data_IF_905439279620
#
_entry.id   IF_905439279620
#
_cell.length_a   1.000
_cell.length_b   1.000
_cell.length_c   1.000
_cell.angle_alpha   90.00
_cell.angle_beta   90.00
_cell.angle_gamma   90.00
#
_symmetry.space_group_name_H-M   'P 1'
#
loop_
_entity.id
_entity.type
_entity.pdbx_description
1 polymer ?
#
# COMPACT_ATOMS: atom_id res chain seq x y z
N UNK A 1 4.91 -14.76 -5.87
CA UNK A 1 6.08 -15.05 -4.77
C UNK A 1 5.96 -14.37 -3.95
N UNK A 2 6.10 -13.24 -3.60
CA UNK A 2 5.92 -12.36 -2.50
C UNK A 2 4.80 -12.84 -1.45
N UNK A 3 3.61 -13.08 -1.66
CA UNK A 3 2.28 -13.85 -0.93
C UNK A 3 2.87 -14.85 -0.55
N UNK A 4 3.24 -15.86 -1.18
CA UNK A 4 4.24 -17.21 -0.95
C UNK A 4 5.01 -16.66 0.38
N UNK A 5 6.02 -16.25 -0.01
CA UNK A 5 7.11 -15.74 0.93
C UNK A 5 6.48 -15.21 2.31
N UNK A 6 5.71 -14.46 2.22
CA UNK A 6 5.22 -13.69 3.17
C UNK A 6 4.31 -15.10 4.34
N UNK A 7 3.66 -15.81 3.69
CA UNK A 7 3.00 -16.67 4.14
C UNK A 7 3.71 -17.71 4.90
N UNK A 8 4.44 -17.93 4.03
CA UNK A 8 5.79 -19.06 5.07
C UNK A 8 6.26 -18.44 6.34
N UNK A 9 7.10 -17.13 5.92
CA UNK A 9 7.77 -16.08 7.21
C UNK A 9 6.48 -16.21 8.15
N UNK A 10 5.44 -15.90 7.64
CA UNK A 10 3.90 -16.02 8.65
C UNK A 10 3.97 -17.24 9.71
N UNK A 11 4.18 -18.33 8.78
CA UNK A 11 4.27 -19.96 9.29
C UNK A 11 4.94 -19.97 10.36
N UNK A 12 6.35 -19.77 10.06
CA UNK A 12 7.61 -19.93 10.82
C UNK A 12 7.24 -18.89 11.90
N UNK A 13 7.62 -17.45 11.62
CA UNK A 13 7.40 -16.77 12.96
C UNK A 13 6.73 -17.02 14.23
N UNK A 14 5.38 -16.88 13.21
CA UNK A 14 4.01 -17.20 13.89
C UNK A 14 3.34 -18.42 14.75
N UNK A 15 3.89 -19.67 14.02
CA UNK A 15 3.83 -20.81 14.23
C UNK A 15 1.99 -20.93 13.80
N UNK A 16 1.96 -20.27 12.65
CA UNK A 16 0.56 -20.38 12.32
C UNK A 16 0.28 -21.46 11.47
N UNK A 17 -0.43 -22.36 10.92
CA UNK A 17 -0.68 -23.25 10.11
C UNK A 17 -1.81 -22.45 9.59
N UNK A 18 -2.44 -21.53 9.73
CA UNK A 18 -3.71 -20.83 8.82
C UNK A 18 -3.52 -19.39 8.70
N UNK A 19 -4.19 -19.00 8.30
CA UNK A 19 -4.11 -16.86 8.03
C UNK A 19 -5.25 -16.58 9.16
N UNK A 20 -5.94 -17.56 9.78
CA UNK A 20 -6.70 -17.63 10.55
C UNK A 20 -6.02 -17.57 12.35
N UNK A 21 -5.11 -18.21 12.04
CA UNK A 21 -4.34 -18.62 13.72
C UNK A 21 -3.56 -17.01 13.26
N UNK A 22 -2.82 -16.30 11.89
CA UNK A 22 -2.34 -14.83 11.95
C UNK A 22 -3.06 -13.70 12.37
N UNK A 23 -4.43 -14.12 12.58
CA UNK A 23 -5.89 -13.38 12.75
C UNK A 23 -6.20 -13.49 14.63
N UNK A 24 -6.06 -14.29 14.54
CA UNK A 24 -6.45 -14.56 16.21
C UNK A 24 -4.61 -14.14 17.12
N UNK A 25 -3.56 -14.09 16.27
CA UNK A 25 -2.58 -13.26 16.86
C UNK A 25 -2.71 -12.35 16.84
N UNK A 26 -3.25 -11.08 16.27
CA UNK A 26 -3.41 -10.02 15.96
C UNK A 26 -2.88 -9.39 15.21
N UNK A 27 -2.05 -10.01 14.10
CA UNK A 27 -1.24 -9.43 13.08
C UNK A 27 -1.82 -8.78 12.27
N UNK A 28 -2.92 -9.57 11.74
CA UNK A 28 -3.55 -9.41 10.35
C UNK A 28 -5.01 -8.93 11.00
N UNK A 29 -6.24 -8.10 10.45
CA UNK A 29 -7.46 -8.28 11.27
C UNK A 29 -8.58 -8.81 10.01
N UNK A 30 -9.45 -9.16 10.39
CA UNK A 30 -10.55 -9.57 9.32
C UNK A 30 -10.77 -9.07 7.97
N UNK A 31 -10.67 -8.47 8.17
CA UNK A 31 -10.40 -7.54 6.49
C UNK A 31 -9.46 -7.44 5.68
N UNK A 32 -8.14 -7.80 6.26
CA UNK A 32 -6.91 -8.15 5.99
C UNK A 32 -6.96 -9.02 5.14
N UNK A 33 -7.49 -9.97 6.31
CA UNK A 33 -7.11 -11.56 5.62
C UNK A 33 -8.12 -11.89 4.81
N UNK A 34 -9.31 -11.37 4.30
CA UNK A 34 -10.43 -11.27 3.30
C UNK A 34 -9.39 -11.14 1.86
N UNK A 35 -9.00 -9.65 2.16
CA UNK A 35 -8.28 -9.22 1.07
C UNK A 35 -6.91 -10.16 0.73
N UNK A 36 -6.38 -10.56 1.49
CA UNK A 36 -5.35 -11.50 1.48
C UNK A 36 -5.71 -12.63 0.73
N UNK A 37 -6.87 -13.53 1.28
CA UNK A 37 -7.10 -14.61 0.21
C UNK A 37 -7.64 -14.43 -0.86
N UNK A 38 -8.56 -13.17 -1.11
CA UNK A 38 -9.04 -12.71 -2.17
C UNK A 38 -7.81 -12.20 -2.98
N UNK A 39 -6.71 -11.65 -2.98
CA UNK A 39 -5.67 -11.60 -3.95
C UNK A 39 -4.68 -12.59 -4.34
N UNK A 40 -4.46 -13.42 -3.23
CA UNK A 40 -3.71 -14.80 -3.17
C UNK A 40 -4.44 -15.94 -4.98
N UNK A 41 -5.78 -15.61 -4.65
CA UNK A 41 -6.68 -16.88 -5.08
C UNK A 41 -6.86 -16.24 -6.67
N UNK A 42 -7.33 -14.64 -6.56
CA UNK A 42 -6.48 -13.67 -8.20
C UNK A 42 -5.22 -14.40 -8.77
N UNK A 43 -4.60 -13.71 -7.93
CA UNK A 43 -2.96 -14.30 -8.78
C UNK A 43 -2.57 -15.69 -8.82
N UNK A 44 -3.01 -16.72 -7.98
CA UNK A 44 -2.61 -17.79 -8.71
C UNK A 44 -3.89 -18.73 -9.89
N UNK A 45 -5.22 -18.16 -10.34
CA UNK A 45 -5.57 -17.98 -11.03
C UNK A 45 -4.97 -17.75 -12.37
N UNK A 46 -4.40 -16.27 -12.53
CA UNK A 46 -3.98 -15.75 -13.13
C UNK A 46 -2.47 -16.92 -13.91
N UNK A 47 -1.73 -17.40 -12.60
CA UNK A 47 -0.63 -17.64 -12.62
C UNK A 47 -0.77 -19.08 -13.15
N UNK A 48 -1.73 -19.92 -12.98
CA UNK A 48 -2.05 -21.04 -13.73
C UNK A 48 -2.35 -21.03 -14.75
N UNK A 49 -3.58 -19.92 -15.66
CA UNK A 49 -3.68 -19.53 -16.76
C UNK A 49 -2.61 -19.47 -17.85
N UNK A 50 -1.35 -18.88 -16.96
CA UNK A 50 -0.11 -18.59 -17.69
C UNK A 50 0.67 -19.57 -17.98
N UNK A 51 1.07 -20.46 -16.95
CA UNK A 51 1.26 -21.89 -17.08
C UNK A 51 0.52 -22.95 -18.11
N UNK A 52 -0.98 -23.02 -18.43
CA UNK A 52 -1.91 -23.73 -19.19
C UNK A 52 -1.24 -23.28 -20.62
N UNK A 53 -1.62 -21.79 -20.65
CA UNK A 53 -0.95 -21.57 -22.14
C UNK A 53 0.47 -21.09 -22.50
N UNK A 54 1.46 -21.29 -21.60
CA UNK A 54 2.84 -22.03 -22.11
C UNK A 54 3.02 -22.98 -22.00
N UNK A 55 1.94 -24.26 -21.60
CA UNK A 55 2.89 -25.46 -21.64
C UNK A 55 4.11 -25.71 -20.53
N UNK A 56 4.57 -24.66 -19.93
CA UNK A 56 5.63 -24.54 -19.37
C UNK A 56 5.18 -23.49 -18.08
N UNK A 57 6.17 -23.65 -16.99
CA UNK A 57 6.24 -22.86 -16.06
C UNK A 57 6.55 -21.41 -16.74
N UNK A 58 5.78 -20.37 -16.44
CA UNK A 58 6.02 -19.50 -16.72
C UNK A 58 5.39 -17.77 -15.95
N UNK A 59 6.40 -16.97 -16.31
CA UNK A 59 5.91 -16.14 -14.95
C UNK A 59 5.85 -14.88 -15.05
N UNK A 60 6.06 -14.33 -17.30
CA UNK A 60 5.88 -13.11 -17.40
C UNK A 60 4.54 -13.40 -17.85
N UNK A 61 3.73 -11.88 -17.31
CA UNK A 61 2.39 -11.38 -17.84
C UNK A 61 2.92 -10.43 -18.90
N UNK A 62 3.19 -11.69 -20.13
CA UNK A 62 3.44 -9.91 -21.30
C UNK A 62 2.14 -9.46 -22.35
N UNK A 63 1.87 -8.85 -23.06
CA UNK A 63 0.72 -7.86 -23.83
C UNK A 63 -0.18 -9.35 -24.25
N UNK A 64 0.23 -10.56 -24.83
CA UNK A 64 -0.07 -11.66 -25.61
C UNK A 64 -1.02 -12.29 -24.42
N UNK A 65 -0.14 -12.82 -23.70
CA UNK A 65 -0.81 -13.66 -22.20
C UNK A 65 -2.05 -12.77 -21.50
N UNK A 66 -1.75 -11.38 -21.56
CA UNK A 66 -3.04 -10.31 -20.98
C UNK A 66 -4.24 -9.82 -22.06
N UNK A 67 -3.97 -10.34 -23.37
CA UNK A 67 -5.36 -10.39 -24.14
C UNK A 67 -6.13 -11.90 -24.21
N UNK A 68 -5.25 -13.07 -23.82
CA UNK A 68 -5.90 -14.48 -23.88
C UNK A 68 -6.53 -14.43 -22.65
N UNK A 69 -5.92 -13.72 -21.47
CA UNK A 69 -6.20 -14.44 -20.00
C UNK A 69 -7.62 -13.78 -19.82
N UNK A 70 -7.34 -12.53 -20.11
CA UNK A 70 -8.41 -12.05 -19.85
C UNK A 70 -9.70 -11.79 -20.17
N UNK A 71 -10.11 -12.21 -21.46
CA UNK A 71 -11.72 -13.19 -21.48
C UNK A 71 -11.73 -14.26 -21.08
N UNK A 72 -10.57 -15.31 -20.53
CA UNK A 72 -11.17 -16.49 -19.75
C UNK A 72 -11.21 -16.73 -18.47
N UNK A 73 -10.92 -15.18 -18.05
CA UNK A 73 -11.34 -14.59 -16.50
C UNK A 73 -12.77 -13.58 -16.55
N UNK A 74 -13.35 -14.08 -17.53
CA UNK A 74 -14.86 -13.13 -17.88
C UNK A 74 -14.14 -11.64 -18.01
N UNK A 75 -13.48 -11.18 -18.41
CA UNK A 75 -13.20 -10.06 -18.07
C UNK A 75 -13.81 -9.54 -19.58
N UNK A 76 -15.17 -8.54 -19.89
CA UNK A 76 -15.49 -8.10 -21.48
C UNK A 76 -15.31 -6.57 -21.35
N UNK A 77 -15.17 -6.14 -22.59
CA UNK A 77 -15.67 -4.54 -22.50
C UNK A 77 -16.65 -3.72 -21.97
N UNK A 78 -16.26 -3.17 -21.19
CA UNK A 78 -17.68 -2.21 -20.14
C UNK A 78 -17.46 -0.54 -19.99
N UNK A 79 -18.10 -0.17 -20.18
CA UNK A 79 -17.86 1.42 -19.50
C UNK A 79 -16.49 2.06 -20.24
N UNK A 80 -16.62 2.04 -21.30
CA UNK A 80 -15.24 2.73 -22.52
C UNK A 80 -14.21 2.04 -21.86
N UNK A 81 -13.82 0.90 -21.09
CA UNK A 81 -12.76 -0.09 -20.82
C UNK A 81 -12.81 -1.12 -21.51
N UNK A 82 -11.95 -1.69 -22.25
CA UNK A 82 -11.15 -2.69 -22.94
C UNK A 82 -11.67 -3.66 -21.38
N UNK A 83 -11.93 -4.85 -22.08
CA UNK A 83 -12.19 -6.04 -21.15
C UNK A 83 -10.23 -6.29 -20.65
N UNK A 84 -9.15 -6.60 -21.38
CA UNK A 84 -8.15 -6.36 -20.97
C UNK A 84 -7.27 -5.40 -20.06
N UNK A 85 -7.85 -4.25 -20.29
CA UNK A 85 -7.74 -2.90 -19.19
C UNK A 85 -8.00 -2.96 -17.86
N UNK A 86 -9.21 -3.84 -17.95
CA UNK A 86 -10.32 -4.19 -16.44
C UNK A 86 -9.42 -5.24 -15.61
N UNK A 87 -8.80 -6.21 -16.39
CA UNK A 87 -8.30 -7.18 -16.22
C UNK A 87 -7.04 -7.13 -15.43
N UNK A 88 -5.93 -6.09 -16.33
CA UNK A 88 -4.99 -5.40 -15.65
C UNK A 88 -5.30 -4.79 -14.54
N UNK A 89 -6.22 -3.62 -14.51
CA UNK A 89 -6.45 -2.66 -13.07
C UNK A 89 -6.77 -3.69 -12.11
N UNK A 90 -7.51 -4.71 -12.19
CA UNK A 90 -7.98 -6.13 -11.60
C UNK A 90 -6.34 -6.17 -10.70
N UNK A 91 -5.50 -6.90 -11.51
CA UNK A 91 -4.32 -7.36 -11.28
C UNK A 91 -3.23 -6.41 -10.56
N UNK A 92 -3.35 -4.98 -11.13
CA UNK A 92 -2.80 -3.86 -10.26
C UNK A 92 -3.32 -3.79 -8.65
N UNK A 93 -4.55 -3.73 -8.81
CA UNK A 93 -4.86 -3.81 -7.42
C UNK A 93 -4.64 -5.11 -6.29
N UNK A 94 -4.78 -6.03 -6.63
CA UNK A 94 -4.41 -7.26 -6.27
C UNK A 94 -2.95 -6.92 -5.54
N UNK A 95 -2.17 -6.76 -6.99
CA UNK A 95 -0.69 -6.49 -6.17
C UNK A 95 -0.26 -5.58 -5.26
N UNK A 96 -1.23 -4.54 -5.45
CA UNK A 96 -1.43 -3.61 -4.11
C UNK A 96 -1.25 -3.58 -2.65
N UNK A 97 -2.25 -4.30 -2.91
CA UNK A 97 -3.05 -5.22 -1.63
C UNK A 97 -1.91 -5.97 -1.24
N UNK A 98 -1.19 -7.06 -2.15
CA UNK A 98 -0.37 -7.50 -1.37
C UNK A 98 0.98 -6.79 -0.93
N UNK A 99 1.38 -6.06 -1.28
CA UNK A 99 2.36 -4.83 -0.60
C UNK A 99 1.68 -4.38 0.17
N UNK A 100 0.64 -3.72 0.51
CA UNK A 100 -0.14 -3.44 1.82
C UNK A 100 0.26 -4.41 2.55
N UNK A 101 -0.22 -5.88 2.44
CA UNK A 101 -0.27 -6.54 3.90
C UNK A 101 1.41 -7.46 3.98
N UNK A 102 2.15 -6.86 3.22
CA UNK A 102 3.56 -7.55 3.56
C UNK A 102 4.20 -6.00 4.01
N UNK A 103 3.85 -5.11 4.05
CA UNK A 103 4.18 -3.88 5.46
C UNK A 103 3.59 -3.99 6.16
N UNK A 104 2.18 -4.10 6.26
CA UNK A 104 1.69 -4.49 7.56
C UNK A 104 2.23 -5.94 8.55
N UNK A 105 2.34 -7.10 7.60
CA UNK A 105 3.11 -7.89 8.33
C UNK A 105 4.58 -7.44 8.94
N UNK A 106 5.81 -7.04 7.78
CA UNK A 106 6.53 -6.66 8.52
C UNK A 106 6.94 -5.65 10.07
N UNK A 107 5.81 -5.17 9.42
CA UNK A 107 5.61 -3.79 10.54
C UNK A 107 5.39 -4.53 12.12
N UNK A 108 4.56 -5.68 12.09
CA UNK A 108 4.55 -6.55 13.08
C UNK A 108 5.50 -7.42 13.50
N UNK A 109 5.86 -8.32 13.10
CA UNK A 109 7.75 -8.89 12.73
C UNK A 109 8.78 -7.79 13.77
N UNK A 110 8.76 -6.58 13.02
CA UNK A 110 9.97 -6.10 13.54
C UNK A 110 9.27 -5.90 15.18
N UNK A 111 8.40 -5.33 15.13
CA UNK A 111 7.64 -5.11 16.58
C UNK A 111 7.79 -6.07 17.37
N UNK A 112 7.29 -7.54 17.31
CA UNK A 112 7.61 -8.64 18.38
C UNK A 112 8.97 -8.91 18.43
N UNK A 113 9.80 -8.75 17.44
CA UNK A 113 11.09 -9.50 17.20
C UNK A 113 12.23 -8.14 18.22
N UNK A 114 12.04 -6.75 18.26
CA UNK A 114 12.30 -6.13 18.65
C UNK A 114 12.00 -6.07 20.33
N UNK A 115 10.78 -6.35 20.69
CA UNK A 115 10.43 -6.80 22.38
C UNK A 115 11.09 -8.24 22.74
N UNK A 116 11.26 -9.41 22.05
CA UNK A 116 12.06 -10.45 22.00
C UNK A 116 13.90 -10.19 22.45
N UNK A 117 14.07 -9.74 21.32
CA UNK A 117 15.62 -8.76 21.56
C UNK A 117 15.86 -7.83 22.80
N UNK A 118 16.08 -7.66 23.83
CA UNK A 118 16.33 -6.14 24.72
C UNK A 118 17.83 -5.95 24.60
N UNK A 119 17.78 -5.21 22.68
CA UNK A 119 18.67 -4.38 22.68
C UNK A 119 19.08 -2.94 23.28
N UNK A 120 19.85 -2.97 24.28
CA UNK A 120 20.18 -1.96 24.55
C UNK A 120 20.98 -0.92 23.22
N UNK A 121 19.62 0.28 22.79
CA UNK A 121 20.15 1.07 22.52
C UNK A 121 20.19 2.42 22.65
N UNK A 122 21.60 3.31 22.98
CA UNK A 122 21.44 4.61 24.07
C UNK A 122 20.24 5.97 22.85
N UNK A 123 19.07 5.55 23.78
CA UNK A 123 17.93 6.41 23.06
C UNK A 123 18.15 7.85 22.65
N UNK A 124 19.27 8.14 22.96
CA UNK A 124 19.28 9.67 23.10
C UNK A 124 20.29 10.50 21.93
N UNK A 125 20.45 9.31 20.61
CA UNK A 125 20.70 9.67 19.14
C UNK A 125 19.35 10.41 18.22
N UNK A 126 19.38 11.52 18.80
CA UNK A 126 18.74 12.34 17.38
C UNK A 126 16.72 11.81 17.44
N UNK A 127 16.16 12.14 18.78
CA UNK A 127 14.49 12.03 18.78
C UNK A 127 14.47 13.67 18.79
N UNK A 128 13.41 13.81 17.56
CA UNK A 128 12.92 14.79 17.26
C UNK A 128 11.41 14.74 18.03
N UNK A 129 10.62 15.42 18.96
CA UNK A 129 9.48 15.27 19.30
C UNK A 129 8.92 16.45 18.29
N UNK A 130 7.59 16.17 17.44
CA UNK A 130 6.69 16.88 16.81
C UNK A 130 5.55 16.72 17.24
N UNK A 131 5.06 17.19 18.71
CA UNK A 131 3.93 16.59 18.90
C UNK A 131 2.15 16.82 18.03
N UNK A 132 2.16 15.22 17.40
CA UNK A 132 1.79 14.40 18.36
C UNK A 132 3.00 13.13 17.72
N UNK A 133 3.55 13.28 16.61
CA UNK A 133 4.65 12.67 16.10
C UNK A 133 5.96 12.69 16.70
N UNK A 134 6.79 11.79 16.01
CA UNK A 134 8.45 11.63 16.99
C UNK A 134 8.91 11.13 15.67
N UNK A 135 10.06 12.11 15.32
CA UNK A 135 11.20 11.27 14.38
C UNK A 135 11.90 10.72 15.08
N UNK A 136 12.29 9.36 14.67
CA UNK A 136 13.32 8.27 15.20
C UNK A 136 13.85 7.21 14.65
N UNK A 137 15.34 7.71 14.27
CA UNK A 137 16.27 6.50 13.23
C UNK A 137 15.65 7.11 12.11
N UNK A 138 15.52 8.36 11.63
CA UNK A 138 15.29 9.10 10.12
C UNK A 138 13.26 8.67 9.68
N UNK A 139 12.87 8.25 10.70
CA UNK A 139 11.30 7.64 10.33
C UNK A 139 10.42 8.42 11.52
N UNK A 140 9.35 9.02 11.18
CA UNK A 140 8.19 9.47 11.88
C UNK A 140 7.34 8.22 12.46
N UNK A 141 7.18 8.55 13.57
CA UNK A 141 6.31 7.69 14.46
C UNK A 141 5.51 8.38 15.22
N UNK A 142 4.26 7.45 15.34
CA UNK A 142 2.80 8.21 15.92
C UNK A 142 3.01 7.66 17.23
N UNK A 143 2.68 8.64 17.97
CA UNK A 143 2.96 8.73 19.64
C UNK A 143 1.23 8.28 20.04
N UNK A 144 0.64 8.77 19.53
CA UNK A 144 -1.20 8.15 20.12
C UNK A 144 -1.91 7.30 18.82
N UNK A 145 -2.20 5.92 19.70
CA UNK A 145 -3.26 4.94 18.79
C UNK A 145 -4.56 5.53 18.23
N UNK A 146 -4.95 6.60 18.35
CA UNK A 146 -6.36 7.28 18.24
C UNK A 146 -6.30 8.32 17.34
N UNK A 147 -4.75 9.25 17.29
CA UNK A 147 -4.85 10.27 16.78
C UNK A 147 -5.52 10.39 15.31
N UNK A 148 -5.69 9.38 14.18
CA UNK A 148 -6.44 9.41 12.92
C UNK A 148 -7.42 9.36 12.81
N UNK A 149 -7.59 8.88 13.79
CA UNK A 149 -9.68 8.70 14.24
C UNK A 149 -10.25 10.16 14.68
N UNK A 150 -9.28 10.86 15.62
CA UNK A 150 -10.08 11.69 16.28
C UNK A 150 -9.47 13.03 15.71
N UNK A 151 -8.54 13.20 14.89
CA UNK A 151 -8.23 14.15 13.91
C UNK A 151 -7.74 13.55 13.00
N UNK A 152 -8.35 14.09 11.88
CA UNK A 152 -8.34 12.99 9.82
C UNK A 152 -7.07 13.75 9.17
N UNK A 153 -7.40 15.10 9.52
CA UNK A 153 -6.47 15.78 8.86
C UNK A 153 -4.65 15.76 8.93
N UNK A 154 -4.75 14.63 10.57
CA UNK A 154 -3.06 14.84 11.02
C UNK A 154 -2.88 13.38 10.10
N UNK A 155 -3.60 12.51 9.12
CA UNK A 155 -3.13 11.80 8.01
C UNK A 155 -2.25 12.96 6.93
N UNK A 156 -2.45 13.60 6.76
CA UNK A 156 -2.10 14.61 5.52
C UNK A 156 -0.72 15.24 6.50
N UNK A 157 -0.24 15.68 7.70
CA UNK A 157 0.20 16.71 8.71
C UNK A 157 1.67 15.35 8.12
N UNK A 158 0.92 14.05 8.80
CA UNK A 158 2.42 13.08 9.01
C UNK A 158 3.04 13.12 7.52
N UNK A 159 2.51 13.01 6.17
CA UNK A 159 3.36 13.04 5.33
C UNK A 159 3.98 14.43 4.66
N UNK A 160 3.57 15.34 4.94
CA UNK A 160 3.88 16.74 5.38
C UNK A 160 5.23 17.05 6.39
N UNK A 161 4.92 16.29 7.35
CA UNK A 161 6.56 16.12 8.67
C UNK A 161 7.69 15.25 7.94
N UNK A 162 6.81 14.30 7.03
CA UNK A 162 7.77 13.18 6.71
C UNK A 162 9.06 13.93 5.57
N UNK A 163 7.97 14.54 4.53
CA UNK A 163 8.75 15.43 3.53
C UNK A 163 9.43 16.49 3.95
N UNK A 164 9.18 17.45 4.90
CA UNK A 164 9.88 18.95 5.62
C UNK A 164 11.17 17.87 6.35
N UNK A 165 11.13 17.10 6.88
CA UNK A 165 12.41 16.16 7.60
C UNK A 165 13.56 15.34 7.08
N UNK A 166 13.13 14.99 5.39
CA UNK A 166 13.53 13.98 4.54
C UNK A 166 13.64 12.80 5.14
N UNK A 167 12.10 12.30 6.14
CA UNK A 167 12.21 11.07 7.04
C UNK A 167 11.20 9.88 6.13
N UNK A 168 11.95 9.10 6.47
CA UNK A 168 10.56 7.89 6.43
C UNK A 168 9.47 7.77 7.13
N UNK A 169 8.54 7.17 7.06
CA UNK A 169 7.09 6.74 7.89
C UNK A 169 7.27 5.11 8.62
N UNK A 170 7.31 5.04 9.32
CA UNK A 170 7.44 3.67 10.34
C UNK A 170 6.60 3.21 9.71
N UNK A 171 6.91 1.81 9.63
CA UNK A 171 5.63 0.64 9.24
C UNK A 171 4.36 0.59 10.25
N UNK A 172 4.58 0.82 11.74
CA UNK A 172 3.63 0.47 11.95
C UNK A 172 2.33 1.79 12.44
N UNK A 173 3.20 2.73 11.94
CA UNK A 173 2.77 3.96 11.45
C UNK A 173 1.47 4.14 10.01
N UNK A 174 2.33 3.71 9.31
CA UNK A 174 1.85 3.35 7.70
C UNK A 174 0.65 2.63 8.05
N UNK A 175 0.88 1.01 8.82
CA UNK A 175 -0.40 0.47 9.27
C UNK A 175 -1.59 0.96 9.63
N UNK A 176 -1.32 2.02 10.80
CA UNK A 176 -2.39 3.03 11.29
C UNK A 176 -3.54 3.59 10.25
N UNK A 177 -2.19 4.39 9.14
CA UNK A 177 -2.71 4.98 7.87
C UNK A 177 -3.55 4.34 7.57
N UNK A 178 -3.20 3.24 7.04
CA UNK A 178 -4.13 2.14 6.01
C UNK A 178 -5.34 1.92 6.92
N UNK A 179 -5.38 2.00 7.73
CA UNK A 179 -6.77 0.86 9.11
C UNK A 179 -7.47 2.63 9.11
N UNK A 180 -7.10 3.99 8.71
CA UNK A 180 -7.61 5.33 9.64
C UNK A 180 -8.24 5.61 7.77
N UNK A 181 -8.02 5.23 6.73
CA UNK A 181 -8.36 6.20 5.72
C UNK A 181 -9.72 6.19 5.11
N UNK A 182 -10.96 5.36 6.26
CA UNK A 182 -11.79 5.63 5.68
C UNK A 182 -12.78 7.06 6.64
N UNK A 183 -11.44 7.60 7.76
CA UNK A 183 -11.95 8.64 8.38
C UNK A 183 -11.80 10.09 7.24
N UNK A 184 -10.69 9.82 6.22
CA UNK A 184 -10.55 11.13 5.72
C UNK A 184 -11.99 10.93 4.62
N UNK A 185 -12.78 12.14 5.11
CA UNK A 185 -14.13 12.54 4.82
C UNK A 185 -13.76 13.95 3.74
N UNK A 186 -15.16 14.30 3.26
CA UNK A 186 -15.02 15.73 2.62
C UNK A 186 -15.02 16.67 3.74
N UNK A 187 -15.26 16.63 5.10
CA UNK A 187 -14.69 17.62 6.09
C UNK A 187 -13.08 18.04 5.81
N UNK A 188 -12.56 17.35 6.24
CA UNK A 188 -11.08 16.38 6.24
C UNK A 188 -10.63 17.04 4.61
N UNK A 189 -11.27 16.42 3.44
CA UNK A 189 -10.67 17.30 2.47
C UNK A 189 -10.77 18.57 1.69
N UNK A 190 -11.63 19.30 2.63
CA UNK A 190 -12.04 20.56 2.02
C UNK A 190 -11.71 21.67 3.05
N UNK A 191 -10.94 20.90 3.95
CA UNK A 191 -10.16 22.11 5.19
C UNK A 191 -8.72 22.83 3.92
N UNK A 192 -8.92 24.05 4.77
CA UNK A 192 -7.77 24.85 4.25
C UNK A 192 -6.07 24.98 4.47
N UNK A 193 -6.75 24.50 6.18
CA UNK A 193 -5.25 23.74 6.50
C UNK A 193 -4.47 22.66 5.92
N UNK A 194 -4.98 22.00 5.93
CA UNK A 194 -4.96 20.20 5.29
C UNK A 194 -4.62 20.45 3.67
N UNK A 195 -5.52 21.26 2.84
CA UNK A 195 -5.28 21.30 1.52
C UNK A 195 -3.93 22.07 0.91
N UNK A 196 -3.32 23.07 2.31
CA UNK A 196 -1.95 24.05 2.08
C UNK A 196 -0.82 23.05 2.32
N UNK A 197 -0.67 22.29 3.23
CA UNK A 197 -0.20 20.95 3.44
C UNK A 197 0.11 20.10 2.22
N UNK A 198 -0.82 19.80 1.83
CA UNK A 198 -0.85 19.16 0.48
C UNK A 198 -0.24 19.79 -0.56
N UNK A 199 -0.94 20.92 -0.80
CA UNK A 199 0.08 21.72 -1.67
C UNK A 199 1.46 22.24 -1.23
N UNK A 200 2.07 21.99 -0.13
CA UNK A 200 3.09 22.33 0.06
C UNK A 200 4.30 21.21 0.13
N UNK A 201 3.44 19.95 -0.09
CA UNK A 201 4.04 18.50 -0.40
C UNK A 201 4.55 18.67 -2.24
N UNK A 202 3.26 18.92 -2.75
CA UNK A 202 3.54 18.92 -4.54
C UNK A 202 3.94 19.90 -5.22
N UNK A 203 4.31 21.53 -4.50
CA UNK A 203 5.31 22.19 -4.99
C UNK A 203 6.52 22.61 -4.64
N UNK A 204 6.54 21.30 -4.15
CA UNK A 204 8.18 21.73 -3.20
C UNK A 204 9.67 21.21 -4.21
N UNK A 205 10.28 22.04 -4.25
CA UNK A 205 11.70 21.79 -4.99
C UNK A 205 12.49 20.27 -4.09
N UNK A 206 12.58 20.13 -3.38
CA UNK A 206 12.68 18.48 -2.36
C UNK A 206 11.75 17.69 -3.27
N UNK A 207 12.70 16.69 -3.59
CA UNK A 207 11.91 15.48 -4.50
C UNK A 207 10.36 15.11 -3.82
N UNK A 208 9.46 15.56 -4.21
CA UNK A 208 7.85 15.05 -3.63
C UNK A 208 7.59 13.75 -4.71
N UNK A 209 8.08 13.14 -4.91
CA UNK A 209 7.76 12.06 -5.57
C UNK A 209 7.65 10.76 -4.43
N UNK A 210 8.85 10.60 -3.78
CA UNK A 210 9.04 10.17 -2.70
C UNK A 210 7.87 9.30 -2.10
N UNK A 211 7.45 10.64 -1.18
CA UNK A 211 6.26 10.81 -0.23
C UNK A 211 4.87 11.09 -1.03
N UNK A 212 4.85 11.21 -2.10
CA UNK A 212 3.30 11.39 -2.98
C UNK A 212 3.34 10.25 -3.73
N UNK A 213 4.29 9.01 -3.78
CA UNK A 213 4.68 7.47 -3.78
C UNK A 213 3.90 6.83 -2.45
N UNK A 214 4.57 7.19 -1.22
CA UNK A 214 3.93 6.78 -0.10
C UNK A 214 2.74 6.80 0.04
N UNK A 215 2.10 7.86 0.18
CA UNK A 215 0.94 8.27 -0.45
C UNK A 215 0.20 7.74 -1.01
N UNK A 216 0.10 7.35 -2.52
CA UNK A 216 -0.78 6.67 -3.31
C UNK A 216 -0.43 5.31 -2.58
N UNK A 217 1.16 4.45 -2.42
CA UNK A 217 0.73 3.53 -1.97
C UNK A 217 0.37 2.76 -0.48
N UNK A 218 0.09 4.00 0.05
CA UNK A 218 -0.75 3.96 1.52
C UNK A 218 -2.67 3.90 1.21
N UNK A 219 -3.15 4.70 0.27
CA UNK A 219 -4.33 4.84 -0.11
C UNK A 219 -4.68 6.05 0.40
N UNK A 220 -3.51 6.91 0.94
CA UNK A 220 -4.24 8.80 1.65
C UNK A 220 -4.44 9.23 -0.05
N UNK A 221 -3.65 8.91 -0.86
CA UNK A 221 -3.43 10.09 -2.03
C UNK A 221 -5.00 9.77 -3.13
N UNK A 222 -5.40 8.32 -3.11
CA UNK A 222 -6.47 8.39 -4.30
C UNK A 222 -7.78 8.78 -3.02
N UNK A 223 -7.82 8.43 -1.67
CA UNK A 223 -8.88 8.87 -0.74
C UNK A 223 -8.94 10.52 -0.68
N UNK A 224 -7.73 11.09 -0.53
CA UNK A 224 -7.59 12.59 -0.27
C UNK A 224 -7.97 13.30 -1.21
N UNK A 225 -8.06 13.02 -2.39
CA UNK A 225 -7.98 13.13 -3.78
C UNK A 225 -8.79 12.28 -4.95
N UNK A 226 -9.89 12.46 -4.82
CA UNK A 226 -11.01 11.37 -5.25
C UNK A 226 -10.84 10.94 -7.10
N UNK A 227 -10.76 12.21 -7.61
CA UNK A 227 -10.46 12.45 -8.99
C UNK A 227 -8.88 11.42 -9.42
N UNK A 228 -8.48 11.48 -8.65
CA UNK A 228 -6.56 10.63 -8.65
C UNK A 228 -6.88 9.10 -8.48
N UNK A 229 -7.97 8.96 -6.76
CA UNK A 229 -8.34 7.96 -6.87
C UNK A 229 -9.08 6.76 -7.76
N UNK A 230 -9.78 7.73 -9.32
CA UNK A 230 -10.55 7.04 -10.15
C UNK A 230 -9.40 6.38 -10.77
N UNK A 231 -7.93 7.25 -11.28
CA UNK A 231 -7.07 6.32 -11.99
C UNK A 231 -6.01 5.83 -11.79
N UNK A 232 -6.29 5.09 -10.40
CA UNK A 232 -5.49 4.12 -9.73
C UNK A 232 -5.38 3.22 -10.09
N UNK A 233 -4.26 2.43 -10.91
CA UNK A 233 -4.06 1.27 -11.36
C UNK A 233 -5.04 0.80 -12.17
N UNK A 234 -5.04 2.33 -13.39
CA UNK A 234 -5.44 2.19 -14.68
C UNK A 234 -4.55 2.27 -15.55
N UNK A 235 -4.68 1.24 -16.68
CA UNK A 235 -3.53 0.88 -17.64
C UNK A 235 -4.13 1.11 -18.65
N UNK A 236 -3.28 2.10 -19.71
CA UNK A 236 -3.97 2.41 -20.78
C UNK A 236 -3.29 0.93 -21.94
N UNK A 237 -4.27 0.16 -22.59
CA UNK A 237 -3.66 -1.09 -23.02
C UNK A 237 -2.65 -0.88 -24.39
N UNK A 238 -1.71 -0.22 -24.57
CA UNK A 238 -0.83 0.01 -25.74
C UNK A 238 0.69 -0.78 -25.66
N UNK A 239 1.66 -0.38 -26.50
CA UNK A 239 2.83 -0.90 -26.31
C UNK A 239 3.58 0.36 -26.27
N UNK A 240 3.34 1.33 -26.13
CA UNK A 240 3.97 2.48 -25.57
C UNK A 240 4.10 3.29 -23.82
N UNK A 241 3.14 2.61 -23.31
CA UNK A 241 2.71 2.73 -21.45
C UNK A 241 3.51 1.72 -20.82
N UNK A 242 3.95 1.70 -20.28
CA UNK A 242 4.76 0.71 -19.78
C UNK A 242 4.47 0.77 -18.14
N UNK A 243 4.14 2.51 -17.79
CA UNK A 243 3.38 2.43 -16.51
C UNK A 243 2.07 2.69 -16.29
N UNK A 244 1.20 2.61 -14.76
CA UNK A 244 -0.09 2.93 -14.86
C UNK A 244 -0.59 4.09 -14.74
N UNK A 245 -1.63 4.75 -14.84
CA UNK A 245 -1.53 6.24 -14.76
C UNK A 245 -1.36 6.90 -13.53
N UNK A 246 -1.41 6.17 -12.85
CA UNK A 246 -1.09 7.01 -11.21
C UNK A 246 0.63 7.12 -10.96
N UNK A 247 1.23 5.69 -11.51
CA UNK A 247 2.50 5.90 -11.36
C UNK A 247 3.08 6.50 -12.23
N UNK A 248 2.70 7.23 -13.84
CA UNK A 248 3.15 7.54 -14.60
C UNK A 248 2.45 9.35 -14.20
N UNK A 249 2.00 10.05 -13.70
CA UNK A 249 1.49 10.99 -12.84
C UNK A 249 2.11 11.31 -12.27
N UNK A 250 3.16 10.08 -11.51
CA UNK A 250 3.89 10.55 -10.12
C UNK A 250 4.94 10.76 -10.47
N UNK A 251 5.32 10.63 -11.24
CA UNK A 251 7.09 10.64 -12.67
C UNK A 251 7.00 12.34 -13.01
N UNK A 252 6.01 12.66 -13.59
CA UNK A 252 5.85 14.02 -14.18
C UNK A 252 5.85 15.32 -13.26
#
# INVERSE_FOLDING_TARGET
RDLHSLFWIAKYAYRANSIVDIVKQGVLRDGEARKFALAQRFLWTVRCHLHLQAGRAEERLDFEAQMMIAPRLGFADRGGMRGVERFMKRYYLAVRNVGNLTRIFCAAMETDFRKSLKVWRPDFLRKHDLDPFRIESGRVRLLDNFLFRDSPARLIELFSIAHSHDADVHPNTLQRVTRSLSTLDATTRNDAHTNRQFLDILTSRKNPERVLRLMNESGVFGRFLPDFGRVIAMMQFDMYHSYTVDEHTLKA
#
